data_IF_366170347205
#
_entry.id   IF_366170347205
#
_cell.length_a   1.000
_cell.length_b   1.000
_cell.length_c   1.000
_cell.angle_alpha   90.00
_cell.angle_beta   90.00
_cell.angle_gamma   90.00
#
_symmetry.space_group_name_H-M   'P 1'
#
loop_
_entity.id
_entity.type
_entity.pdbx_description
1 polymer ?
#
# COMPACT_ATOMS: atom_id res chain seq x y z
N UNK A 1 -39.77 2.82 10.50
CA UNK A 1 -38.11 2.78 10.15
C UNK A 1 -38.13 2.78 8.56
N UNK A 2 -37.31 3.89 8.46
CA UNK A 2 -36.46 4.08 6.76
C UNK A 2 -35.71 3.09 6.72
N UNK A 3 -35.68 1.60 6.39
CA UNK A 3 -33.78 1.16 5.71
C UNK A 3 -33.02 2.05 5.17
N UNK A 4 -32.09 2.34 5.98
CA UNK A 4 -31.26 3.58 5.74
C UNK A 4 -30.11 2.34 4.35
N UNK A 5 -30.72 2.57 3.47
CA UNK A 5 -29.94 1.19 2.13
C UNK A 5 -28.56 2.24 2.00
N UNK A 6 -27.43 1.64 1.66
CA UNK A 6 -26.21 2.16 1.01
C UNK A 6 -26.67 2.58 -0.32
N UNK A 7 -27.16 2.47 -1.03
CA UNK A 7 -27.64 3.47 -2.52
C UNK A 7 -29.11 4.09 -1.73
N UNK A 8 -29.12 5.30 -2.14
CA UNK A 8 -30.50 6.36 -2.52
C UNK A 8 -31.44 5.55 -3.67
N UNK A 9 -31.33 5.00 -4.78
CA UNK A 9 -31.83 5.41 -5.52
C UNK A 9 -31.63 3.70 -6.24
N UNK A 10 -32.22 2.89 -6.99
CA UNK A 10 -31.73 1.87 -8.21
C UNK A 10 -31.09 2.21 -8.97
N UNK A 11 -31.09 3.56 -9.30
CA UNK A 11 -30.07 4.22 -10.83
C UNK A 11 -28.95 4.11 -10.09
N UNK A 12 -28.68 4.76 -8.85
CA UNK A 12 -27.31 4.83 -8.38
C UNK A 12 -26.32 3.26 -7.72
N UNK A 13 -27.50 2.15 -7.32
CA UNK A 13 -27.29 1.02 -7.33
C UNK A 13 -26.76 0.40 -8.78
N UNK A 14 -27.49 0.43 -9.88
CA UNK A 14 -26.94 0.21 -11.21
C UNK A 14 -25.72 1.03 -11.73
N UNK A 15 -25.45 1.99 -11.21
CA UNK A 15 -24.28 2.67 -11.78
C UNK A 15 -22.82 2.36 -10.73
N UNK A 16 -23.09 2.29 -9.83
CA UNK A 16 -21.98 1.21 -8.47
C UNK A 16 -21.77 0.11 -9.33
N UNK A 17 -22.63 -0.85 -9.82
CA UNK A 17 -22.20 -2.35 -10.25
C UNK A 17 -21.75 -2.08 -11.42
N UNK A 18 -21.67 -1.34 -12.69
CA UNK A 18 -21.53 -1.08 -13.96
C UNK A 18 -19.90 -0.68 -13.70
N UNK A 19 -19.95 0.60 -12.51
CA UNK A 19 -18.31 1.15 -12.58
C UNK A 19 -16.95 -0.43 -12.03
N UNK A 20 -17.91 -0.83 -10.95
CA UNK A 20 -17.12 -1.77 -10.38
C UNK A 20 -17.00 -3.27 -11.28
N UNK A 21 -18.02 -3.33 -12.28
CA UNK A 21 -17.92 -4.45 -13.58
C UNK A 21 -16.45 -4.08 -14.08
N UNK A 22 -17.02 -3.01 -14.56
CA UNK A 22 -16.00 -1.79 -15.53
C UNK A 22 -14.17 -2.15 -15.22
N UNK A 23 -14.09 -1.78 -14.04
CA UNK A 23 -12.86 -1.84 -13.58
C UNK A 23 -12.15 -3.35 -12.58
N UNK A 24 -12.97 -4.14 -12.65
CA UNK A 24 -12.58 -5.40 -12.53
C UNK A 24 -12.34 -6.24 -13.91
N UNK A 25 -13.22 -6.48 -14.83
CA UNK A 25 -13.02 -6.37 -16.22
C UNK A 25 -11.40 -5.90 -16.94
N UNK A 26 -11.33 -4.95 -16.09
CA UNK A 26 -10.11 -3.83 -17.14
C UNK A 26 -8.65 -4.30 -16.35
N UNK A 27 -8.80 -4.94 -14.69
CA UNK A 27 -7.76 -5.28 -14.37
C UNK A 27 -7.94 -6.64 -14.48
N UNK A 28 -8.72 -7.57 -14.68
CA UNK A 28 -8.30 -8.88 -15.68
C UNK A 28 -7.67 -8.92 -16.90
N UNK A 29 -8.01 -7.82 -17.99
CA UNK A 29 -7.36 -7.55 -18.91
C UNK A 29 -5.75 -7.02 -19.23
N UNK A 30 -5.62 -6.14 -17.87
CA UNK A 30 -4.33 -5.67 -17.90
C UNK A 30 -3.15 -6.08 -17.29
N UNK A 31 -3.99 -7.33 -16.18
CA UNK A 31 -3.36 -8.94 -16.18
C UNK A 31 -2.93 -9.87 -17.16
N UNK A 32 -4.14 -9.89 -17.98
CA UNK A 32 -3.68 -11.30 -19.20
C UNK A 32 -2.82 -10.91 -20.00
N UNK A 33 -2.76 -9.05 -20.67
CA UNK A 33 -1.62 -8.43 -20.86
C UNK A 33 -0.38 -8.54 -20.07
N UNK A 34 -0.54 -8.35 -19.18
CA UNK A 34 1.10 -8.26 -18.21
C UNK A 34 1.35 -10.17 -18.36
N UNK A 35 0.63 -10.55 -18.39
CA UNK A 35 1.54 -12.08 -18.67
C UNK A 35 1.87 -12.43 -19.97
N UNK A 36 0.82 -12.10 -21.09
CA UNK A 36 1.33 -12.76 -22.46
C UNK A 36 2.31 -11.75 -23.17
N UNK A 37 2.21 -10.41 -22.99
CA UNK A 37 2.95 -9.08 -23.44
C UNK A 37 4.00 -8.88 -22.98
N UNK A 38 5.71 -8.99 -24.20
CA UNK A 38 6.53 -9.12 -23.85
C UNK A 38 7.70 -10.10 -22.84
N UNK A 39 7.14 -11.42 -23.18
CA UNK A 39 7.66 -12.20 -22.87
C UNK A 39 8.34 -12.90 -23.45
N UNK A 40 10.05 -12.95 -23.07
CA UNK A 40 11.15 -13.30 -24.51
C UNK A 40 11.29 -14.43 -24.78
N UNK A 41 10.48 -15.56 -24.14
CA UNK A 41 10.64 -16.62 -24.38
C UNK A 41 9.14 -17.25 -25.24
N UNK A 42 9.61 -17.93 -26.23
CA UNK A 42 8.93 -18.51 -26.81
C UNK A 42 7.77 -19.57 -26.07
N UNK A 43 6.39 -19.31 -26.76
CA UNK A 43 5.10 -19.86 -26.10
C UNK A 43 5.19 -21.29 -25.99
N UNK A 44 4.89 -22.13 -25.02
CA UNK A 44 4.93 -23.48 -24.97
C UNK A 44 5.97 -23.97 -24.03
N UNK A 45 7.35 -23.20 -24.15
CA UNK A 45 8.75 -23.46 -23.57
C UNK A 45 8.58 -23.23 -21.81
N UNK A 46 9.49 -23.96 -21.28
CA UNK A 46 9.19 -23.95 -19.82
C UNK A 46 10.22 -22.42 -19.07
N UNK A 47 10.61 -22.16 -20.05
CA UNK A 47 11.12 -20.45 -19.70
C UNK A 47 10.27 -19.33 -19.77
N UNK A 48 9.18 -19.26 -20.93
CA UNK A 48 7.80 -18.93 -21.03
C UNK A 48 7.13 -19.13 -19.75
N UNK A 49 6.63 -20.40 -19.14
CA UNK A 49 6.05 -20.59 -17.79
C UNK A 49 6.74 -20.37 -16.35
N UNK A 50 7.70 -20.22 -16.56
CA UNK A 50 8.52 -19.80 -15.59
C UNK A 50 8.40 -18.01 -15.15
N UNK A 51 8.21 -17.36 -16.13
CA UNK A 51 8.28 -15.87 -16.68
C UNK A 51 6.97 -15.93 -16.10
N UNK A 52 5.63 -16.44 -16.92
CA UNK A 52 4.32 -16.07 -16.34
C UNK A 52 4.28 -16.25 -15.15
N UNK A 53 4.98 -17.16 -14.05
CA UNK A 53 4.06 -17.95 -13.02
C UNK A 53 5.17 -16.91 -12.17
N UNK A 54 5.99 -16.32 -12.26
CA UNK A 54 6.94 -15.04 -11.62
C UNK A 54 5.74 -13.78 -11.51
N UNK A 55 5.12 -13.77 -12.81
CA UNK A 55 4.76 -12.27 -13.16
C UNK A 55 2.94 -12.68 -12.24
N UNK A 56 2.69 -13.66 -12.24
CA UNK A 56 1.57 -14.60 -11.65
C UNK A 56 1.49 -13.53 -10.19
N UNK A 57 2.37 -14.53 -9.66
CA UNK A 57 2.98 -14.14 -7.92
C UNK A 57 2.97 -12.50 -7.37
N UNK A 58 3.41 -11.70 -8.97
CA UNK A 58 3.62 -10.11 -8.54
C UNK A 58 2.30 -9.76 -8.67
N UNK A 59 1.25 -10.09 -9.39
CA UNK A 59 -0.16 -9.63 -9.53
C UNK A 59 -1.01 -10.26 -8.21
N UNK A 60 -0.74 -11.55 -7.88
CA UNK A 60 -1.30 -11.49 -6.82
C UNK A 60 -0.94 -10.94 -5.41
N UNK A 61 0.51 -10.99 -5.54
CA UNK A 61 0.94 -9.56 -4.17
C UNK A 61 0.51 -8.23 -4.46
N UNK A 62 0.38 -7.73 -5.64
CA UNK A 62 -0.17 -6.85 -5.78
C UNK A 62 -1.86 -6.88 -5.60
N UNK A 63 -2.64 -7.72 -5.55
CA UNK A 63 -4.08 -7.91 -5.30
C UNK A 63 -4.27 -7.55 -3.78
N UNK A 64 -3.39 -8.45 -2.91
CA UNK A 64 -3.18 -8.52 -1.54
C UNK A 64 -2.84 -7.10 -1.12
N UNK A 65 -1.82 -6.47 -1.46
CA UNK A 65 -1.48 -4.99 -1.59
C UNK A 65 -2.55 -4.32 -1.35
N UNK A 66 -3.10 -4.04 -2.71
CA UNK A 66 -4.30 -3.65 -3.02
C UNK A 66 -5.45 -3.58 -1.86
N UNK A 67 -5.95 -4.69 -1.53
CA UNK A 67 -6.97 -5.21 -0.35
C UNK A 67 -6.49 -4.43 1.21
N UNK A 68 -5.27 -4.93 1.71
CA UNK A 68 -4.94 -3.89 2.59
C UNK A 68 -5.27 -2.65 3.01
N UNK A 69 -4.27 -2.06 1.87
CA UNK A 69 -4.33 -0.85 1.60
C UNK A 69 -5.61 -0.08 1.66
N UNK A 70 -6.30 -0.37 0.92
CA UNK A 70 -7.76 0.42 1.37
C UNK A 70 -8.47 0.14 2.22
N UNK A 71 -8.00 -0.91 2.63
CA UNK A 71 -8.95 -1.51 4.29
C UNK A 71 -8.43 -0.79 5.91
N UNK A 72 -6.95 -0.48 5.09
CA UNK A 72 -6.20 0.38 6.47
C UNK A 72 -6.67 1.78 5.89
N UNK A 73 -7.05 2.43 4.59
CA UNK A 73 -7.33 3.69 4.54
C UNK A 73 -8.50 3.81 4.81
N UNK A 74 -9.36 2.63 4.58
CA UNK A 74 -11.01 3.50 5.22
C UNK A 74 -11.16 3.13 7.00
N UNK A 75 -10.33 2.14 7.07
CA UNK A 75 -10.03 2.42 8.88
C UNK A 75 -9.57 3.50 9.53
N UNK A 76 -8.03 3.82 9.02
CA UNK A 76 -7.65 5.41 9.32
C UNK A 76 -8.59 6.43 8.94
N UNK A 77 -9.28 6.30 8.00
CA UNK A 77 -10.35 7.61 7.96
C UNK A 77 -11.53 7.93 8.67
N UNK A 78 -11.67 6.29 9.27
CA UNK A 78 -13.56 6.32 10.27
C UNK A 78 -12.21 6.54 11.41
N UNK A 79 -11.72 5.93 12.07
CA UNK A 79 -10.61 6.57 13.32
C UNK A 79 -10.93 7.94 13.49
N UNK A 80 -9.83 8.65 12.42
CA UNK A 80 -9.54 10.06 12.29
C UNK A 80 -10.73 10.64 12.08
N UNK A 81 -11.97 10.12 11.38
CA UNK A 81 -13.38 11.08 11.20
C UNK A 81 -13.09 11.84 9.80
N UNK A 82 -11.74 12.13 8.87
CA UNK A 82 -11.41 12.58 8.12
C UNK A 82 -10.97 11.58 6.83
N UNK A 83 -11.85 12.39 5.81
CA UNK A 83 -11.75 11.27 4.56
C UNK A 83 -10.62 11.65 3.25
N UNK A 84 -9.80 12.80 3.79
CA UNK A 84 -9.17 13.47 3.35
C UNK A 84 -7.48 12.76 3.47
N UNK A 85 -7.38 11.98 5.22
CA UNK A 85 -6.15 11.38 5.30
C UNK A 85 -6.31 10.08 5.14
N UNK A 86 -4.92 9.62 4.55
CA UNK A 86 -4.56 8.55 4.01
C UNK A 86 -3.35 7.77 4.76
N UNK A 87 -2.85 6.66 5.53
CA UNK A 87 -2.03 5.77 5.85
C UNK A 87 -0.43 6.58 5.10
N UNK A 88 -0.05 6.73 3.46
CA UNK A 88 0.56 7.11 2.52
C UNK A 88 0.57 8.90 2.66
N UNK A 89 -0.15 9.08 3.03
CA UNK A 89 -0.02 10.93 3.29
C UNK A 89 0.50 10.73 4.55
N UNK A 90 0.59 10.22 5.67
CA UNK A 90 1.20 10.08 7.08
C UNK A 90 2.77 9.95 6.95
N UNK A 91 3.17 9.40 5.92
CA UNK A 91 4.87 9.10 5.69
C UNK A 91 5.04 7.80 5.96
N UNK A 92 4.18 6.71 6.37
CA UNK A 92 4.44 5.69 6.73
C UNK A 92 5.36 4.94 5.75
N UNK A 93 5.13 4.73 4.89
CA UNK A 93 5.60 4.62 3.49
C UNK A 93 7.18 5.02 3.54
N UNK A 94 6.98 6.44 3.51
CA UNK A 94 8.53 6.78 3.68
C UNK A 94 9.47 7.04 4.62
N UNK A 95 9.23 6.38 6.19
CA UNK A 95 9.64 5.88 6.93
C UNK A 95 10.33 4.65 6.77
N UNK A 96 9.57 3.57 6.21
CA UNK A 96 9.93 2.29 5.90
C UNK A 96 10.83 2.26 4.52
N UNK A 97 10.65 3.37 3.65
CA UNK A 97 12.21 3.65 3.39
C UNK A 97 13.33 3.97 3.50
N UNK A 98 13.02 4.59 4.67
CA UNK A 98 14.52 5.56 5.21
C UNK A 98 14.93 4.09 6.24
N UNK A 99 14.47 3.22 6.83
CA UNK A 99 14.82 1.92 7.81
C UNK A 99 15.17 1.24 6.50
N UNK A 100 14.59 0.99 5.80
CA UNK A 100 15.54 -0.18 4.63
C UNK A 100 16.39 0.20 4.19
N UNK A 101 16.17 1.25 3.31
CA UNK A 101 17.84 1.87 3.02
C UNK A 101 18.78 2.17 3.98
N UNK A 102 18.78 2.90 4.76
CA UNK A 102 19.45 2.66 6.78
C UNK A 102 20.09 1.13 6.68
N UNK A 103 19.25 0.20 6.76
CA UNK A 103 19.66 -1.16 6.88
C UNK A 103 20.46 -1.57 5.42
N UNK A 104 20.35 -1.12 4.82
CA UNK A 104 21.32 -1.46 3.15
C UNK A 104 22.78 -0.74 3.53
N UNK A 105 22.36 0.75 3.95
CA UNK A 105 23.70 1.79 3.95
C UNK A 105 25.09 1.23 5.12
N UNK A 106 23.78 0.57 5.99
CA UNK A 106 25.07 0.37 7.29
C UNK A 106 25.32 -1.04 7.14
N UNK A 107 24.72 -2.24 6.53
CA UNK A 107 25.12 -3.60 6.29
C UNK A 107 25.92 -3.83 5.10
N UNK A 108 25.82 -2.73 4.08
CA UNK A 108 26.61 -2.98 2.92
C UNK A 108 26.10 -4.27 1.99
N UNK A 109 27.18 -4.84 1.42
CA UNK A 109 26.36 -5.88 0.42
C UNK A 109 25.36 -7.19 1.58
N UNK A 110 26.19 -7.58 2.44
CA UNK A 110 25.41 -8.55 3.35
C UNK A 110 24.05 -7.78 3.87
N UNK A 111 23.70 -6.29 3.97
CA UNK A 111 22.98 -5.85 4.38
C UNK A 111 21.65 -5.46 2.90
N UNK A 112 22.36 -5.83 1.79
CA UNK A 112 20.98 -6.26 0.43
C UNK A 112 20.43 -7.74 0.57
N UNK A 113 21.72 -8.65 0.79
CA UNK A 113 21.16 -10.30 0.94
C UNK A 113 20.33 -10.23 2.38
N UNK A 114 20.67 -9.98 3.31
CA UNK A 114 19.70 -10.38 4.51
C UNK A 114 18.39 -9.17 4.13
N UNK A 115 18.36 -8.17 3.81
CA UNK A 115 17.50 -7.56 3.61
C UNK A 115 16.48 -7.79 3.12
N UNK A 116 16.15 -8.99 2.00
CA UNK A 116 15.47 -9.92 1.63
C UNK A 116 14.85 -11.04 2.62
N UNK A 117 15.48 -11.59 3.51
CA UNK A 117 14.82 -12.50 4.68
C UNK A 117 13.44 -11.76 5.30
N UNK A 118 12.72 -12.96 5.66
CA UNK A 118 11.44 -12.66 6.51
C UNK A 118 11.91 -12.57 8.08
N UNK A 119 13.03 -12.76 8.43
CA UNK A 119 13.64 -12.21 9.75
C UNK A 119 13.87 -10.36 9.67
N UNK A 120 14.44 -9.95 9.02
CA UNK A 120 14.56 -9.01 8.56
C UNK A 120 13.42 -7.57 8.31
N UNK A 121 12.62 -8.30 7.20
CA UNK A 121 11.43 -7.60 6.92
C UNK A 121 10.44 -7.22 8.11
N UNK A 122 10.92 -8.63 8.81
CA UNK A 122 9.78 -8.52 10.25
C UNK A 122 10.23 -7.40 11.29
N UNK A 123 11.73 -7.79 11.31
CA UNK A 123 12.54 -6.52 11.92
C UNK A 123 12.05 -4.54 11.43
N UNK A 124 12.25 -4.76 10.28
CA UNK A 124 11.68 -3.02 9.59
C UNK A 124 10.07 -2.98 10.22
N UNK A 125 9.61 -4.05 10.09
CA UNK A 125 8.24 -3.38 10.01
C UNK A 125 7.76 -3.25 11.36
N UNK A 126 8.36 -3.64 12.40
CA UNK A 126 8.11 -4.01 13.81
C UNK A 126 9.06 -2.30 14.30
N UNK A 127 10.24 -2.12 13.57
CA UNK A 127 10.70 -0.81 14.09
C UNK A 127 9.91 0.52 13.26
N UNK A 128 9.51 0.47 12.12
CA UNK A 128 8.87 1.55 11.33
C UNK A 128 7.28 1.61 12.77
N UNK A 129 6.79 0.57 12.67
CA UNK A 129 5.36 0.60 13.62
C UNK A 129 5.83 1.35 14.78
N UNK A 130 6.77 0.80 15.53
CA UNK A 130 7.40 1.52 17.23
C UNK A 130 7.67 3.01 16.86
N UNK A 131 8.48 3.76 15.49
CA UNK A 131 8.93 4.90 15.48
C UNK A 131 7.87 5.88 15.14
N UNK A 132 6.80 4.97 14.49
CA UNK A 132 5.51 5.34 14.11
C UNK A 132 4.58 5.90 15.13
N UNK A 133 4.77 5.14 16.01
CA UNK A 133 3.43 4.96 17.56
C UNK A 133 4.47 5.99 18.09
N UNK A 134 5.47 5.72 18.28
CA UNK A 134 6.17 7.04 18.79
C UNK A 134 6.32 8.43 18.40
N UNK A 135 6.49 8.43 17.26
CA UNK A 135 6.57 9.89 16.60
C UNK A 135 5.08 10.49 16.78
N UNK A 136 3.81 9.80 16.58
CA UNK A 136 2.64 10.21 16.44
C UNK A 136 2.11 10.66 17.82
N UNK A 137 2.53 9.64 18.64
CA UNK A 137 2.14 9.77 20.21
C UNK A 137 3.05 11.14 20.44
N UNK A 138 3.93 11.37 20.62
CA UNK A 138 4.73 12.58 20.48
C UNK A 138 3.88 13.66 20.32
N UNK A 139 3.70 13.56 19.11
CA UNK A 139 2.89 14.90 18.00
C UNK A 139 1.51 15.06 19.02
N UNK A 140 0.98 14.12 19.12
CA UNK A 140 -0.21 13.97 19.73
C UNK A 140 -0.57 14.33 21.15
N UNK A 141 0.68 14.26 21.59
CA UNK A 141 0.90 14.72 23.05
C UNK A 141 0.23 16.32 23.77
N UNK A 142 0.53 16.75 22.80
CA UNK A 142 -0.33 18.56 23.03
C UNK A 142 -1.54 18.69 23.55
N UNK A 143 -1.87 19.62 24.06
CA UNK A 143 -3.36 19.98 25.01
C UNK A 143 -4.15 20.23 24.00
N UNK A 144 -3.50 20.37 22.40
CA UNK A 144 -4.81 20.29 21.42
C UNK A 144 -4.36 19.48 19.98
N UNK A 145 -4.81 18.18 20.21
CA UNK A 145 -4.00 17.42 18.83
C UNK A 145 -4.56 18.05 17.91
N UNK A 146 -3.41 18.96 16.90
CA UNK A 146 -4.02 19.60 15.91
C UNK A 146 -3.65 18.37 14.45
N UNK A 147 -4.62 18.22 13.99
CA UNK A 147 -4.89 17.23 12.89
C UNK A 147 -3.56 17.81 12.06
N UNK A 148 -4.01 19.41 11.43
CA UNK A 148 -3.10 19.83 10.18
C UNK A 148 -1.84 19.79 10.47
N UNK A 149 -1.41 19.82 11.96
CA UNK A 149 0.25 19.53 12.08
C UNK A 149 0.47 18.26 11.87
N UNK A 150 -0.20 17.16 12.36
CA UNK A 150 0.06 15.90 11.71
C UNK A 150 0.23 15.47 10.49
N UNK A 151 -0.60 16.06 8.88
CA UNK A 151 -0.58 16.02 7.97
C UNK A 151 0.48 16.78 7.55
N UNK A 152 0.67 18.37 7.96
CA UNK A 152 2.27 18.73 7.35
C UNK A 152 3.41 18.09 7.87
N UNK A 153 3.49 17.10 9.36
CA UNK A 153 4.58 16.16 9.42
C UNK A 153 4.50 15.55 8.69
N UNK A 154 3.90 14.92 8.16
CA UNK A 154 3.51 13.52 7.10
C UNK A 154 4.03 13.66 6.12
N UNK A 155 3.01 15.14 5.51
CA UNK A 155 3.68 15.31 3.96
C UNK A 155 5.29 16.35 4.18
N UNK A 156 6.10 16.59 5.55
CA UNK A 156 7.19 16.63 5.56
C UNK A 156 8.24 15.65 5.33
N UNK A 157 7.72 14.64 5.72
CA UNK A 157 8.65 13.24 5.80
C UNK A 157 8.70 12.93 4.92
N UNK A 158 7.52 12.74 4.13
CA UNK A 158 6.99 11.57 2.63
C UNK A 158 7.94 12.54 1.92
N UNK A 159 8.31 13.61 1.85
CA UNK A 159 8.97 14.48 1.02
C UNK A 159 10.87 14.38 1.43
N UNK A 160 11.23 14.32 2.77
CA UNK A 160 12.62 14.31 3.00
C UNK A 160 12.73 13.00 3.16
N UNK A 161 12.26 12.33 3.62
CA UNK A 161 12.47 10.56 3.78
C UNK A 161 12.38 9.91 1.97
N UNK A 162 11.86 10.58 1.24
CA UNK A 162 11.48 9.69 -0.55
C UNK A 162 12.14 10.45 -0.85
N UNK A 163 13.21 11.91 -0.93
CA UNK A 163 13.90 12.14 -1.68
C UNK A 163 15.20 11.73 -1.48
#
# INVERSE_FOLDING_TARGET
MREIGAFQSSSSKKRYWIIVTALVAAAVLFTAGLLAYGNPMQFGTRGYWLIAERRLNAVIAMAIVAVCQATATVAFQTVTNNRILTPSIMGFESLYIAIHTSTIYFFGATGLTNAHTLEMFVLQLVLMVALSLILYTWLLAGNNPDMHAMLLVGIVLGGGLGS
#
